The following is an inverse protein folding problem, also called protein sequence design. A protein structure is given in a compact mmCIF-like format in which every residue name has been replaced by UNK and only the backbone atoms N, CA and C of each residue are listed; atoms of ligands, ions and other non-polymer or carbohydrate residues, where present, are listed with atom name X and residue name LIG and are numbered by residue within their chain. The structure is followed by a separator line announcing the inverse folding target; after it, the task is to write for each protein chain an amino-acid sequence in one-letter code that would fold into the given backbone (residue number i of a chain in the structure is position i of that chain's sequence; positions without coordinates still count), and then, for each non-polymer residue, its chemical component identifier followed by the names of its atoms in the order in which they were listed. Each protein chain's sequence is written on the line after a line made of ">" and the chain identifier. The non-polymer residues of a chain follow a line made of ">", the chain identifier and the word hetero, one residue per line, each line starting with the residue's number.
data_IF_133094744034
#
_entry.id   IF_133094744034
#
_cell.length_a   1.000
_cell.length_b   1.000
_cell.length_c   1.000
_cell.angle_alpha   90.00
_cell.angle_beta   90.00
_cell.angle_gamma   90.00
#
_symmetry.space_group_name_H-M   'P 1'
#
loop_
_entity.id
_entity.type
_entity.pdbx_description
1 polymer ?
#
# COMPACT_ATOMS: atom_id res chain seq x y z
N UNK A 1 -7.28 4.46 -21.00
CA UNK A 1 -6.98 3.56 -20.51
C UNK A 1 -5.54 3.70 -19.49
N UNK A 2 -5.88 3.03 -18.72
CA UNK A 2 -5.31 3.35 -17.01
C UNK A 2 -3.94 2.94 -17.38
N UNK A 3 -2.73 3.49 -17.44
CA UNK A 3 -1.47 2.38 -17.59
C UNK A 3 -1.37 2.61 -15.58
N UNK A 4 -0.16 1.47 -15.13
CA UNK A 4 0.14 0.63 -13.96
C UNK A 4 1.02 1.97 -13.35
N UNK A 5 0.73 2.94 -12.88
CA UNK A 5 1.42 4.21 -11.51
C UNK A 5 2.20 3.25 -10.24
N UNK A 6 3.31 3.10 -10.64
CA UNK A 6 3.83 2.83 -9.52
C UNK A 6 4.25 3.43 -8.64
N UNK A 7 4.34 4.98 -8.60
CA UNK A 7 4.86 5.77 -7.82
C UNK A 7 3.22 6.92 -7.46
N UNK A 8 1.91 6.12 -7.45
CA UNK A 8 0.87 6.46 -7.07
C UNK A 8 0.86 6.52 -5.73
N UNK A 9 0.49 7.23 -5.02
CA UNK A 9 0.16 7.47 -3.70
C UNK A 9 -0.70 6.47 -2.52
N UNK A 10 -0.56 5.59 -1.60
CA UNK A 10 -1.02 4.59 -1.12
C UNK A 10 -1.06 4.09 0.09
N UNK A 11 -1.07 5.55 0.57
CA UNK A 11 -1.85 5.52 2.19
C UNK A 11 -2.19 4.47 2.82
N UNK A 12 -3.28 4.26 2.46
CA UNK A 12 -4.70 3.78 2.44
C UNK A 12 -4.96 2.88 1.76
N UNK A 13 -5.21 1.08 2.27
CA UNK A 13 -5.78 0.07 1.38
C UNK A 13 -6.75 -0.54 2.49
N UNK A 14 -8.01 -0.34 2.10
CA UNK A 14 -9.18 -0.55 3.13
C UNK A 14 -10.01 -1.93 2.16
N UNK A 15 -9.65 -2.55 3.19
CA UNK A 15 -9.90 -4.21 3.26
C UNK A 15 -11.73 -4.22 3.38
N UNK A 16 -12.32 -4.97 1.95
CA UNK A 16 -13.59 -4.95 2.21
C UNK A 16 -14.27 -6.45 1.67
N UNK A 17 -14.66 -7.48 2.64
CA UNK A 17 -15.00 -8.62 2.69
C UNK A 17 -15.68 -8.81 1.27
N UNK A 18 -15.51 -9.50 0.44
CA UNK A 18 -15.93 -9.79 -1.36
C UNK A 18 -17.21 -10.35 -1.16
N UNK A 19 -17.60 -10.98 0.03
CA UNK A 19 -19.12 -11.97 0.18
C UNK A 19 -20.18 -11.01 0.87
N UNK A 20 -19.46 -9.38 1.39
CA UNK A 20 -20.74 -8.33 1.96
C UNK A 20 -20.79 -7.40 1.04
N UNK A 21 -22.09 -7.99 0.31
CA UNK A 21 -22.75 -7.04 -0.54
C UNK A 21 -23.21 -5.55 -0.16
N UNK A 22 -23.31 -5.11 1.06
CA UNK A 22 -23.49 -3.86 1.28
C UNK A 22 -22.68 -3.46 1.31
N UNK A 23 -21.44 -4.09 2.20
CA UNK A 23 -20.08 -3.15 1.79
C UNK A 23 -19.22 -3.23 0.24
N UNK A 24 -19.29 -4.09 0.07
CA UNK A 24 -19.11 -3.63 -1.74
C UNK A 24 -19.47 -3.09 -2.48
N UNK A 25 -21.16 -2.58 -2.26
CA UNK A 25 -22.05 -1.58 -2.91
C UNK A 25 -22.05 -0.11 -2.49
N UNK A 26 -20.97 -0.08 -1.52
CA UNK A 26 -20.89 1.64 -0.63
C UNK A 26 -18.89 2.02 -0.46
N UNK A 27 -18.38 0.87 -0.65
CA UNK A 27 -17.13 1.26 -0.43
C UNK A 27 -16.60 2.50 -1.19
N UNK A 28 -17.01 2.71 -2.49
CA UNK A 28 -16.08 4.04 -2.90
C UNK A 28 -16.32 5.18 -1.82
N UNK A 29 -17.49 5.18 -1.14
CA UNK A 29 -17.64 6.66 -0.24
C UNK A 29 -16.59 6.93 0.80
N UNK A 30 -16.08 6.03 0.98
CA UNK A 30 -14.91 6.00 2.29
C UNK A 30 -13.72 7.08 1.59
N UNK A 31 -13.17 7.14 0.18
CA UNK A 31 -11.82 8.31 -0.29
C UNK A 31 -10.74 7.46 0.22
N UNK A 32 -10.96 5.97 0.77
CA UNK A 32 -9.19 5.17 0.86
C UNK A 32 -8.60 5.34 -0.71
N UNK A 33 -6.98 5.42 -0.45
CA UNK A 33 -6.55 5.33 -1.53
C UNK A 33 -6.58 4.61 -2.92
N UNK A 34 -7.04 3.52 -2.02
CA UNK A 34 -7.07 1.72 -2.48
C UNK A 34 -8.60 0.89 -2.16
N UNK A 35 -9.24 0.34 -2.37
CA UNK A 35 -9.90 -0.79 -1.94
C UNK A 35 -9.68 -1.83 -2.38
N UNK A 36 -9.59 -2.67 -1.29
CA UNK A 36 -9.37 -4.19 -1.31
C UNK A 36 -10.29 -4.97 -1.05
N UNK A 37 -11.15 -5.48 -2.22
CA UNK A 37 -11.68 -6.41 -2.25
C UNK A 37 -11.14 -8.04 -1.66
N UNK A 38 -11.85 -8.87 -0.96
CA UNK A 38 -10.67 -10.10 -0.35
C UNK A 38 -11.71 -11.37 -0.60
N UNK A 39 -11.49 -11.77 -1.27
CA UNK A 39 -11.56 -13.17 -1.74
C UNK A 39 -11.18 -14.73 -0.85
N UNK A 40 -10.41 -13.94 0.01
CA UNK A 40 -9.51 -14.81 1.06
C UNK A 40 -9.76 -15.02 2.36
N UNK A 41 -9.63 -14.53 3.21
CA UNK A 41 -9.56 -15.43 4.61
C UNK A 41 -10.83 -14.59 4.91
N UNK A 42 -11.34 -13.71 4.42
CA UNK A 42 -12.92 -12.85 5.28
C UNK A 42 -14.19 -13.80 4.39
N UNK A 43 -13.58 -14.65 3.70
CA UNK A 43 -14.68 -15.40 3.02
C UNK A 43 -14.88 -16.84 3.07
N UNK A 44 -16.06 -17.38 3.85
CA UNK A 44 -16.05 -18.63 3.79
C UNK A 44 -16.07 -19.96 2.76
N UNK A 45 -15.90 -20.68 3.00
CA UNK A 45 -15.60 -21.47 1.49
C UNK A 45 -17.12 -21.83 0.98
N UNK A 46 -18.16 -21.63 1.26
CA UNK A 46 -19.49 -22.15 0.35
C UNK A 46 -19.81 -20.66 0.30
N UNK A 47 -19.17 -19.50 0.09
CA UNK A 47 -19.42 -18.28 -0.49
C UNK A 47 -17.86 -18.00 -1.48
N UNK A 48 -17.28 -18.76 -1.68
CA UNK A 48 -16.42 -18.43 -2.48
C UNK A 48 -16.66 -18.19 -4.02
N UNK A 49 -17.51 -18.81 -4.57
CA UNK A 49 -18.13 -18.49 -5.79
C UNK A 49 -19.19 -17.13 -5.95
N UNK A 50 -20.40 -17.21 -5.03
CA UNK A 50 -20.77 -15.80 -4.76
C UNK A 50 -19.89 -14.38 -4.55
N UNK A 51 -18.99 -14.47 -3.67
CA UNK A 51 -18.28 -13.18 -3.73
C UNK A 51 -17.76 -12.80 -4.80
N UNK A 52 -16.71 -14.13 -5.69
CA UNK A 52 -16.37 -13.51 -6.66
C UNK A 52 -17.09 -12.99 -7.93
N UNK A 53 -18.31 -13.63 -8.16
CA UNK A 53 -19.61 -12.79 -9.06
C UNK A 53 -19.81 -11.53 -8.34
N UNK A 54 -19.95 -11.13 -7.46
CA UNK A 54 -19.79 -10.11 -6.76
C UNK A 54 -18.59 -8.99 -6.99
N UNK A 55 -17.24 -9.49 -6.82
CA UNK A 55 -16.39 -8.80 -6.75
C UNK A 55 -16.34 -8.54 -8.31
N UNK A 56 -16.26 -9.61 -9.34
CA UNK A 56 -16.23 -9.46 -10.66
C UNK A 56 -17.28 -7.84 -11.34
N UNK A 57 -18.26 -8.34 -11.08
CA UNK A 57 -19.53 -7.20 -11.06
C UNK A 57 -19.26 -6.07 -10.47
N UNK A 58 -18.72 -5.72 -9.38
CA UNK A 58 -18.40 -4.99 -8.36
C UNK A 58 -17.25 -3.82 -9.32
N UNK A 59 -16.36 -4.74 -9.72
CA UNK A 59 -14.60 -3.50 -10.54
C UNK A 59 -15.40 -3.26 -11.70
N UNK A 60 -16.60 -3.53 -12.55
CA UNK A 60 -17.20 -3.39 -13.54
C UNK A 60 -18.03 -1.97 -13.40
N UNK A 61 -18.29 -1.56 -12.40
CA UNK A 61 -19.39 -0.59 -11.85
C UNK A 61 -18.63 0.61 -11.99
N UNK A 62 -19.53 1.85 -12.61
CA UNK A 62 -18.48 3.23 -12.87
C UNK A 62 -18.67 3.78 -11.51
N UNK A 63 -19.07 3.59 -10.38
CA UNK A 63 -18.58 4.37 -9.32
C UNK A 63 -17.27 3.94 -8.89
N UNK A 64 -16.40 2.75 -8.99
CA UNK A 64 -14.87 2.06 -8.85
C UNK A 64 -14.10 2.99 -9.96
N UNK A 65 -14.42 3.69 -11.19
CA UNK A 65 -13.40 3.74 -11.97
C UNK A 65 -12.65 4.77 -11.68
N UNK A 66 -12.84 5.41 -10.95
CA UNK A 66 -12.01 6.33 -9.72
C UNK A 66 -10.79 6.57 -8.35
N UNK A 67 -11.58 4.51 -8.28
CA UNK A 67 -10.89 4.60 -7.02
C UNK A 67 -9.91 3.46 -7.50
N UNK A 68 -8.59 2.86 -6.47
CA UNK A 68 -7.70 2.48 -7.29
C UNK A 68 -8.58 1.10 -6.88
N UNK A 69 -8.75 -0.21 -7.15
CA UNK A 69 -8.83 -1.43 -6.98
C UNK A 69 -7.92 -2.74 -6.86
N UNK A 70 -7.62 -3.09 -5.47
CA UNK A 70 -7.04 -4.13 -5.17
C UNK A 70 -8.01 -5.54 -5.21
N UNK A 71 -7.62 -6.45 -5.85
CA UNK A 71 -8.10 -7.99 -5.22
C UNK A 71 -7.61 -8.97 -4.71
N UNK A 72 -7.25 -9.19 -3.09
CA UNK A 72 -6.93 -10.44 -2.78
C UNK A 72 -7.45 -11.64 -3.25
N UNK A 73 -6.63 -12.53 -3.69
CA UNK A 73 -7.26 -14.00 -4.51
C UNK A 73 -7.20 -15.33 -3.36
N UNK A 74 -7.52 -16.19 -3.57
CA UNK A 74 -7.18 -17.38 -3.12
C UNK A 74 -5.34 -18.05 -3.28
N UNK A 75 -4.56 -18.45 -2.42
CA UNK A 75 -3.44 -18.92 -3.11
C UNK A 75 -3.66 -19.67 -4.77
N UNK A 76 -2.79 -19.84 -5.58
CA UNK A 76 -2.85 -20.59 -6.45
C UNK A 76 -3.29 -21.91 -6.91
N UNK A 77 -2.24 -22.36 -6.11
CA UNK A 77 -2.41 -23.73 -5.51
C UNK A 77 -3.65 -24.55 -5.13
N UNK A 78 -4.39 -23.64 -4.81
CA UNK A 78 -5.55 -23.79 -3.74
C UNK A 78 -6.94 -23.97 -4.99
N UNK A 79 -8.23 -24.99 -4.54
CA UNK A 79 -9.09 -25.16 -5.45
C UNK A 79 -9.58 -23.56 -5.69
N UNK A 80 -9.69 -22.63 -5.29
CA UNK A 80 -10.28 -21.46 -5.48
C UNK A 80 -9.47 -20.48 -6.67
N UNK A 81 -7.96 -20.43 -6.23
CA UNK A 81 -7.30 -19.35 -6.85
C UNK A 81 -6.89 -18.71 -8.45
N UNK A 82 -6.94 -19.91 -9.28
CA UNK A 82 -7.39 -19.59 -10.59
C UNK A 82 -8.44 -19.37 -11.02
N UNK A 83 -9.87 -19.75 -10.17
CA UNK A 83 -10.91 -19.33 -10.46
C UNK A 83 -11.35 -17.59 -10.13
N UNK A 84 -10.36 -17.52 -8.85
CA UNK A 84 -10.71 -16.46 -8.66
C UNK A 84 -9.69 -14.98 -9.35
N UNK A 85 -8.72 -15.42 -10.15
CA UNK A 85 -7.67 -14.49 -11.20
C UNK A 85 -8.40 -14.37 -12.31
N UNK A 86 -9.38 -15.55 -12.79
CA UNK A 86 -10.28 -15.79 -13.98
C UNK A 86 -10.81 -14.42 -13.72
N UNK A 87 -12.05 -14.49 -12.76
CA UNK A 87 -12.63 -13.36 -12.21
C UNK A 87 -12.32 -11.95 -12.40
N UNK A 88 -11.14 -11.90 -11.27
CA UNK A 88 -10.53 -10.36 -11.45
C UNK A 88 -9.94 -9.82 -12.33
N UNK A 89 -9.39 -10.59 -12.87
CA UNK A 89 -8.07 -9.86 -14.60
C UNK A 89 -9.36 -9.71 -15.46
N UNK A 90 -10.24 -10.46 -15.58
CA UNK A 90 -11.70 -9.77 -16.36
C UNK A 90 -12.44 -9.02 -16.29
N UNK A 91 -12.85 -9.01 -14.48
CA UNK A 91 -13.39 -7.48 -14.18
C UNK A 91 -12.96 -6.29 -14.24
N UNK A 92 -11.44 -6.70 -14.09
CA UNK A 92 -10.41 -5.64 -14.35
C UNK A 92 -10.56 -4.96 -13.30
N UNK A 93 -9.77 -5.23 -12.23
CA UNK A 93 -8.76 -5.07 -11.60
C UNK A 93 -7.48 -4.25 -11.46
N UNK A 94 -7.46 -3.59 -10.89
CA UNK A 94 -6.11 -2.70 -11.21
C UNK A 94 -5.13 -3.68 -10.78
N UNK A 95 -4.94 -3.77 -9.13
CA UNK A 95 -3.71 -4.69 -8.66
C UNK A 95 -4.17 -6.24 -8.09
N UNK A 96 -4.00 -7.39 -8.46
CA UNK A 96 -3.20 -8.25 -7.96
C UNK A 96 -3.20 -8.82 -6.55
N UNK A 97 -3.57 -8.70 -5.29
CA UNK A 97 -2.71 -9.19 -4.30
C UNK A 97 -2.58 -11.01 -4.59
N UNK A 98 -1.66 -11.08 -4.11
CA UNK A 98 -1.19 -12.69 -3.75
C UNK A 98 -1.17 -12.84 -2.52
N UNK A 99 -1.49 -13.81 -1.46
CA UNK A 99 -1.40 -14.42 -0.15
C UNK A 99 -0.51 -15.36 -0.03
N UNK A 100 0.50 -14.88 1.62
CA UNK A 100 1.25 -16.43 1.57
C UNK A 100 2.58 -16.40 0.55
N UNK A 101 3.03 -15.18 0.15
CA UNK A 101 4.38 -15.29 -0.64
C UNK A 101 5.62 -15.57 0.01
N UNK A 102 6.09 -17.19 -0.17
CA UNK A 102 7.48 -17.56 0.34
C UNK A 102 8.63 -17.38 -0.44
N UNK A 103 8.22 -17.06 -2.16
CA UNK A 103 9.19 -17.43 -3.07
C UNK A 103 8.94 -16.29 -4.40
N UNK A 104 10.00 -15.88 -5.06
CA UNK A 104 9.61 -15.20 -6.22
C UNK A 104 9.34 -16.56 -7.22
N UNK A 105 8.92 -17.67 -7.34
CA UNK A 105 8.24 -18.42 -7.71
C UNK A 105 6.95 -18.11 -8.11
N UNK A 106 6.54 -17.90 -6.55
CA UNK A 106 5.05 -17.63 -6.34
C UNK A 106 4.52 -16.54 -7.28
N UNK A 107 5.44 -15.31 -6.97
CA UNK A 107 4.69 -14.29 -7.89
C UNK A 107 5.37 -14.27 -10.10
N UNK A 108 6.00 -14.99 -10.19
CA UNK A 108 6.31 -15.08 -11.73
C UNK A 108 5.24 -16.04 -11.96
N UNK A 109 4.84 -17.68 -11.21
CA UNK A 109 3.63 -17.87 -11.45
C UNK A 109 2.51 -17.19 -11.31
N UNK A 110 2.22 -16.20 -10.50
CA UNK A 110 1.16 -15.18 -10.56
C UNK A 110 0.99 -14.26 -11.54
N UNK A 111 2.28 -14.06 -12.46
CA UNK A 111 2.55 -12.96 -13.17
C UNK A 111 1.94 -13.77 -14.65
N UNK A 112 2.40 -15.08 -14.90
CA UNK A 112 2.11 -15.92 -16.03
C UNK A 112 0.86 -16.07 -16.55
N UNK A 113 -0.03 -16.36 -15.06
CA UNK A 113 -1.33 -16.66 -15.26
C UNK A 113 -2.12 -15.71 -15.52
N UNK A 114 -1.85 -14.12 -15.08
CA UNK A 114 -2.75 -13.10 -15.16
C UNK A 114 -2.27 -12.51 -16.42
N UNK A 115 -1.10 -12.78 -16.92
CA UNK A 115 -0.48 -12.20 -18.76
C UNK A 115 -1.55 -12.95 -19.66
N UNK A 116 -1.83 -14.87 -19.15
CA UNK A 116 -2.39 -15.70 -20.27
C UNK A 116 -4.18 -14.81 -20.19
N UNK A 117 -4.45 -14.49 -18.82
CA UNK A 117 -6.27 -14.16 -18.98
C UNK A 117 -6.04 -12.72 -19.46
N UNK A 118 -5.51 -12.18 -19.43
CA UNK A 118 -5.66 -10.63 -19.88
C UNK A 118 -5.54 -10.74 -21.57
N UNK A 119 -4.61 -11.47 -22.12
CA UNK A 119 -4.39 -11.66 -23.74
C UNK A 119 -5.91 -12.17 -23.75
N UNK A 120 -6.30 -13.17 -23.32
CA UNK A 120 -7.28 -14.44 -23.45
C UNK A 120 -8.97 -13.32 -23.35
N UNK A 121 -8.87 -12.02 -22.37
CA UNK A 121 -10.03 -11.27 -22.79
C UNK A 121 -9.95 -9.92 -23.40
N UNK A 122 -8.98 -9.60 -24.18
CA UNK A 122 -8.27 -8.31 -25.03
C UNK A 122 -8.23 -7.58 -24.37
N UNK A 123 -7.69 -7.30 -22.90
CA UNK A 123 -6.43 -6.69 -22.01
C UNK A 123 -5.45 -6.37 -22.32
N UNK A 124 -5.18 -5.12 -22.08
CA UNK A 124 -3.26 -4.72 -23.09
C UNK A 124 -2.62 -5.67 -21.40
N UNK A 125 -1.39 -7.02 -21.99
CA UNK A 125 -0.84 -7.33 -21.48
C UNK A 125 0.12 -6.30 -20.69
N UNK A 126 0.35 -6.59 -19.03
CA UNK A 126 0.58 -5.75 -18.49
C UNK A 126 -0.05 -5.01 -17.84
N UNK A 127 -1.55 -5.13 -17.80
CA UNK A 127 -2.42 -3.91 -17.15
C UNK A 127 -3.36 -4.40 -15.95
N UNK A 128 -2.77 -5.40 -15.27
CA UNK A 128 -2.80 -5.61 -14.02
C UNK A 128 -1.45 -5.52 -13.26
N UNK A 129 -1.52 -5.05 -12.12
CA UNK A 129 -0.53 -4.90 -11.18
C UNK A 129 -0.56 -6.09 -10.26
N UNK A 130 0.35 -6.19 -9.74
CA UNK A 130 0.77 -7.12 -8.60
C UNK A 130 1.10 -6.79 -7.43
N UNK A 131 0.07 -6.99 -6.16
CA UNK A 131 1.20 -7.13 -4.71
C UNK A 131 1.35 -8.59 -4.21
N UNK A 132 2.35 -8.48 -3.35
CA UNK A 132 2.90 -9.50 -2.60
C UNK A 132 2.62 -9.43 -1.37
N UNK A 133 2.00 -10.54 -0.64
CA UNK A 133 1.76 -10.63 0.63
C UNK A 133 3.40 -11.71 1.27
N UNK A 134 3.60 -10.60 2.22
CA UNK A 134 4.66 -11.47 2.64
C UNK A 134 4.37 -11.94 4.53
N UNK A 135 3.86 -12.99 4.60
CA UNK A 135 3.24 -13.89 6.12
C UNK A 135 4.03 -14.93 6.43
N UNK A 136 5.39 -15.15 6.71
CA UNK A 136 5.98 -15.86 7.24
C UNK A 136 7.49 -15.95 6.87
N UNK A 137 8.31 -16.37 7.92
CA UNK A 137 9.98 -16.13 8.66
C UNK A 137 10.66 -16.50 6.69
N UNK A 138 9.67 -17.79 5.78
CA UNK A 138 10.65 -17.79 4.78
C UNK A 138 10.56 -17.08 3.60
N UNK A 139 9.23 -16.25 3.57
CA UNK A 139 9.06 -15.12 3.36
C UNK A 139 9.65 -13.41 3.38
N UNK A 140 9.91 -13.61 4.68
CA UNK A 140 10.47 -12.64 5.18
C UNK A 140 12.15 -12.99 5.13
N UNK A 141 12.80 -13.94 4.82
CA UNK A 141 14.37 -14.22 4.46
C UNK A 141 14.35 -14.84 2.57
N UNK A 142 13.12 -14.47 2.02
CA UNK A 142 13.42 -14.33 0.84
C UNK A 142 12.89 -12.89 -0.13
N UNK A 143 12.68 -12.13 0.90
CA UNK A 143 12.03 -10.99 0.60
C UNK A 143 12.42 -9.85 -0.88
N UNK A 144 14.10 -9.88 -0.59
CA UNK A 144 14.24 -9.05 -1.83
C UNK A 144 14.20 -10.38 -2.49
N UNK A 145 14.37 -11.31 -3.11
CA UNK A 145 14.05 -12.06 -4.08
C UNK A 145 12.54 -12.01 -4.91
N UNK A 146 11.92 -11.75 -3.75
CA UNK A 146 10.48 -11.90 -3.94
C UNK A 146 10.12 -9.70 -4.76
N UNK A 147 10.70 -9.13 -4.58
CA UNK A 147 10.58 -7.91 -4.46
C UNK A 147 10.97 -7.52 -6.62
N UNK A 148 12.45 -8.35 -5.87
CA UNK A 148 12.55 -8.51 -7.87
C UNK A 148 11.94 -9.60 -8.97
N UNK A 149 11.15 -10.13 -8.31
CA UNK A 149 10.36 -10.98 -9.17
C UNK A 149 9.65 -10.87 -10.79
N UNK A 150 9.23 -9.84 -10.68
CA UNK A 150 8.22 -9.25 -11.53
C UNK A 150 7.92 -7.34 -11.50
N UNK A 151 8.24 -7.29 -12.98
CA UNK A 151 7.84 -5.74 -13.54
C UNK A 151 6.57 -5.26 -13.19
N UNK A 152 5.75 -6.13 -12.83
CA UNK A 152 4.46 -6.14 -12.46
C UNK A 152 3.94 -5.57 -10.65
N UNK A 153 4.79 -5.91 -9.73
CA UNK A 153 5.07 -5.53 -8.63
C UNK A 153 4.82 -4.46 -8.70
N UNK A 154 4.09 -3.70 -7.87
CA UNK A 154 4.13 -2.45 -7.37
C UNK A 154 4.74 -2.16 -6.02
N UNK A 155 4.01 -3.07 -5.03
CA UNK A 155 4.92 -3.82 -3.88
C UNK A 155 4.94 -4.47 -3.05
N UNK A 156 5.02 -4.75 -1.85
CA UNK A 156 5.19 -5.74 -1.07
C UNK A 156 4.12 -5.51 0.50
N UNK A 157 3.91 -6.56 1.01
CA UNK A 157 2.87 -5.84 2.39
C UNK A 157 3.18 -6.93 3.50
N UNK A 158 3.10 -6.66 4.66
CA UNK A 158 3.44 -7.20 5.78
C UNK A 158 2.09 -8.23 5.84
N UNK A 159 1.85 -9.42 5.87
CA UNK A 159 0.78 -10.17 6.81
C UNK A 159 1.12 -10.37 8.41
N UNK A 160 0.55 -9.90 9.12
CA UNK A 160 1.33 -9.75 10.80
C UNK A 160 0.87 -10.91 11.13
N UNK A 161 -0.66 -11.09 11.19
CA UNK A 161 -1.10 -11.88 11.74
C UNK A 161 -0.82 -13.97 11.33
N UNK A 162 -0.45 -13.84 10.24
CA UNK A 162 0.08 -15.19 9.84
C UNK A 162 1.76 -15.28 10.17
N UNK A 163 1.89 -14.46 9.82
CA UNK A 163 3.94 -13.80 10.63
C UNK A 163 3.79 -14.41 11.48
N UNK A 164 3.23 -14.20 12.80
CA UNK A 164 3.33 -14.31 14.12
C UNK A 164 2.91 -15.65 14.89
N UNK A 165 2.02 -16.13 14.18
CA UNK A 165 1.56 -17.74 13.72
C UNK A 165 2.86 -18.28 13.40
N UNK A 166 3.08 -18.56 11.98
CA UNK A 166 4.54 -18.77 11.63
C UNK A 166 5.89 -18.45 12.70
N UNK A 167 5.84 -17.95 13.22
CA UNK A 167 7.00 -17.23 14.21
C UNK A 167 6.87 -18.47 15.81
N UNK A 168 5.34 -18.52 15.96
CA UNK A 168 4.82 -19.06 17.12
C UNK A 168 4.84 -17.89 18.40
N UNK A 169 4.33 -16.84 18.06
CA UNK A 169 4.41 -15.58 19.01
C UNK A 169 3.30 -15.45 18.92
N UNK A 170 3.03 -14.02 19.26
CA UNK A 170 1.58 -13.27 19.52
C UNK A 170 1.81 -11.85 19.50
N UNK A 171 0.67 -10.92 19.15
CA UNK A 171 0.78 -9.49 18.91
C UNK A 171 1.13 -8.62 19.88
N UNK A 172 2.59 -8.20 20.41
CA UNK A 172 2.68 -7.20 21.75
C UNK A 172 1.81 -5.80 21.21
N UNK A 173 1.78 -4.99 21.91
CA UNK A 173 1.16 -3.73 22.13
C UNK A 173 2.15 -2.98 21.58
N UNK A 174 3.44 -3.09 21.68
CA UNK A 174 4.51 -2.28 20.88
C UNK A 174 5.08 -2.81 19.27
N UNK A 175 4.45 -4.07 19.43
CA UNK A 175 4.74 -4.82 18.11
C UNK A 175 6.60 -5.02 18.06
N UNK A 176 7.36 -5.07 18.88
CA UNK A 176 8.59 -5.45 18.79
C UNK A 176 8.89 -6.99 17.64
N UNK A 177 7.94 -8.05 18.08
CA UNK A 177 7.59 -9.33 17.35
C UNK A 177 7.99 -8.68 15.78
N UNK A 178 7.44 -7.80 15.60
CA UNK A 178 7.29 -7.11 14.03
C UNK A 178 8.79 -6.44 13.53
N UNK A 179 9.29 -5.98 14.20
CA UNK A 179 10.33 -5.10 13.86
C UNK A 179 11.40 -5.59 12.64
N UNK A 180 12.02 -6.99 12.95
CA UNK A 180 13.08 -7.66 12.40
C UNK A 180 12.61 -7.66 10.64
N UNK A 181 11.03 -8.43 10.78
CA UNK A 181 9.75 -8.69 9.55
C UNK A 181 9.81 -6.94 8.97
N UNK A 182 9.21 -6.15 9.63
CA UNK A 182 8.94 -4.70 9.02
C UNK A 182 10.65 -4.11 7.89
N UNK A 183 11.62 -3.98 8.63
CA UNK A 183 13.37 -3.43 8.22
C UNK A 183 13.45 -4.70 7.19
N UNK A 184 13.11 -5.92 7.37
CA UNK A 184 13.82 -6.70 5.87
C UNK A 184 12.79 -6.21 5.09
N UNK A 185 11.28 -6.04 5.31
CA UNK A 185 10.37 -6.31 3.84
C UNK A 185 10.71 -4.95 3.32
N UNK A 186 10.87 -3.73 4.29
CA UNK A 186 11.12 -2.40 3.81
C UNK A 186 12.30 -2.08 2.75
N UNK A 187 13.48 -3.22 3.35
CA UNK A 187 15.04 -2.70 3.18
C UNK A 187 14.38 -3.49 1.42
N UNK A 188 13.93 -4.65 1.22
CA UNK A 188 13.47 -5.56 0.08
C UNK A 188 13.13 -4.60 -1.05
N UNK A 189 11.55 -3.74 -0.60
CA UNK A 189 10.86 -3.03 -1.56
C UNK A 189 12.34 -1.87 -1.74
N UNK A 190 12.50 -1.09 -1.01
CA UNK A 190 13.75 -0.12 -1.93
C UNK A 190 14.64 -0.59 -2.48
N UNK A 191 15.04 -1.84 -2.58
CA UNK A 191 16.10 -2.08 -3.23
C UNK A 191 15.90 -2.80 -4.72
N UNK A 192 14.30 -3.06 -4.88
CA UNK A 192 13.73 -3.25 -5.75
C UNK A 192 12.85 -1.82 -6.84
N UNK A 193 13.07 -0.88 -5.71
CA UNK A 193 12.02 0.30 -6.31
C UNK A 193 10.79 0.70 -6.13
N UNK A 194 10.32 -0.76 -5.36
CA UNK A 194 9.04 -1.08 -5.16
C UNK A 194 7.95 -0.01 -3.73
N UNK A 195 7.31 -0.01 -3.47
CA UNK A 195 6.26 0.45 -2.41
C UNK A 195 6.38 -0.81 -1.27
N UNK A 196 6.16 -0.30 0.21
CA UNK A 196 6.24 -1.17 1.13
C UNK A 196 5.20 -0.89 1.77
N UNK A 197 4.39 -1.70 2.32
CA UNK A 197 3.04 -1.78 3.40
C UNK A 197 3.23 -2.25 4.57
N UNK A 198 2.69 -1.58 5.25
CA UNK A 198 2.26 -2.26 6.70
C UNK A 198 1.04 -3.10 6.78
N UNK A 199 0.75 -4.29 7.62
CA UNK A 199 -0.35 -4.89 8.32
C UNK A 199 -1.35 -4.24 8.68
N UNK A 200 -2.97 -4.99 8.67
CA UNK A 200 -3.80 -4.12 9.47
C UNK A 200 -3.58 -4.20 11.17
N UNK A 201 -3.80 -3.61 11.34
CA UNK A 201 -4.13 -3.47 13.31
C UNK A 201 -5.91 -3.24 13.79
N UNK A 202 -5.90 -4.41 14.27
CA UNK A 202 -6.86 -5.20 14.89
C UNK A 202 -7.97 -4.46 15.32
N UNK A 203 -7.87 -3.99 16.49
CA UNK A 203 -8.51 -3.13 17.43
C UNK A 203 -8.94 -1.79 16.68
N UNK A 204 -9.90 -2.10 16.19
CA UNK A 204 -10.89 -0.70 15.39
C UNK A 204 -11.19 0.76 16.80
N UNK A 205 -11.22 -0.17 17.86
CA UNK A 205 -11.41 1.08 19.17
C UNK A 205 -10.20 1.81 19.46
N UNK A 206 -8.86 1.45 19.41
CA UNK A 206 -7.93 1.82 19.73
C UNK A 206 -7.24 2.74 19.17
N UNK A 207 -7.66 3.85 18.74
CA UNK A 207 -6.81 5.05 18.34
C UNK A 207 -5.54 5.51 18.61
N UNK A 208 -5.33 5.85 19.59
CA UNK A 208 -4.16 6.00 20.10
C UNK A 208 -2.95 4.45 19.65
N UNK A 209 -3.36 3.69 19.63
CA UNK A 209 -2.58 2.48 19.24
C UNK A 209 -2.22 2.33 18.21
N UNK A 210 -3.10 2.47 17.16
CA UNK A 210 -3.48 3.01 15.57
C UNK A 210 -2.19 3.63 15.07
N UNK A 211 -2.68 5.10 16.03
CA UNK A 211 -1.70 6.17 15.39
C UNK A 211 -0.37 5.44 15.94
N UNK A 212 0.21 5.13 17.38
CA UNK A 212 1.29 4.74 17.75
C UNK A 212 1.88 4.18 16.26
N UNK A 213 1.24 2.78 15.93
CA UNK A 213 1.79 1.80 14.73
C UNK A 213 2.27 2.68 13.60
N UNK A 214 1.19 3.41 13.30
CA UNK A 214 1.34 4.17 11.87
C UNK A 214 2.15 5.30 12.06
N UNK A 215 2.31 5.90 13.46
CA UNK A 215 3.57 6.90 13.27
C UNK A 215 4.97 6.20 13.22
N UNK A 216 5.00 4.73 14.00
CA UNK A 216 6.45 3.72 13.82
C UNK A 216 6.63 3.54 11.95
N UNK A 217 5.20 2.61 11.18
CA UNK A 217 6.01 2.81 10.12
C UNK A 217 6.06 4.02 9.12
N UNK A 218 5.49 5.06 9.33
CA UNK A 218 5.96 6.11 8.73
C UNK A 218 7.58 6.44 8.92
N UNK A 219 7.66 6.61 10.19
CA UNK A 219 9.09 6.83 10.33
C UNK A 219 10.33 6.24 10.07
N UNK A 220 9.65 4.71 10.04
CA UNK A 220 10.66 3.19 9.30
C UNK A 220 10.73 3.91 7.52
N UNK A 221 9.56 4.34 6.89
CA UNK A 221 9.45 4.88 5.74
C UNK A 221 8.81 4.08 5.15
N UNK A 222 7.53 3.32 5.25
CA UNK A 222 6.84 2.46 4.69
C UNK A 222 5.54 3.82 4.44
N UNK A 223 5.24 3.68 2.70
CA UNK A 223 4.17 3.45 1.60
C UNK A 223 2.40 4.10 2.60
N UNK A 224 2.09 3.02 3.04
CA UNK A 224 1.29 2.98 3.40
C UNK A 224 0.80 1.61 4.50
N UNK A 225 -0.61 1.51 4.70
CA UNK A 225 -0.80 0.35 5.66
C UNK A 225 -2.00 -0.25 5.44
N UNK A 226 -2.76 -1.82 5.44
CA UNK A 226 -3.95 -2.03 5.11
C UNK A 226 -4.82 -2.03 6.48
N UNK A 227 -5.80 -1.31 5.94
CA UNK A 227 -6.91 -0.96 6.81
C UNK A 227 -8.17 -1.96 7.31
N UNK A 228 -9.06 -2.04 8.01
CA UNK A 228 -10.17 -3.12 8.24
C UNK A 228 -11.15 -1.98 9.32
N UNK A 229 -10.93 -1.18 9.00
CA UNK A 229 -12.00 -0.15 9.08
C UNK A 229 -12.35 1.73 8.62
N UNK A 230 -13.41 1.90 8.20
CA UNK A 230 -13.10 3.87 7.26
C UNK A 230 -12.84 4.58 8.42
N UNK A 231 -13.24 4.54 9.78
CA UNK A 231 -12.37 5.27 11.08
C UNK A 231 -10.73 5.54 10.81
N UNK A 232 -10.28 4.68 10.25
CA UNK A 232 -8.99 5.06 10.16
C UNK A 232 -8.12 5.29 9.14
N UNK A 233 -8.97 5.88 8.17
CA UNK A 233 -8.63 5.89 6.72
C UNK A 233 -8.40 7.97 7.38
N UNK A 234 -9.09 8.96 8.02
CA UNK A 234 -8.67 9.81 7.79
C UNK A 234 -7.62 10.02 8.71
N UNK A 235 -7.70 9.63 9.43
CA UNK A 235 -6.46 9.30 10.94
C UNK A 235 -4.76 9.42 10.43
N UNK A 236 -5.19 8.27 9.32
CA UNK A 236 -3.87 7.73 8.49
C UNK A 236 -3.74 9.05 7.55
N UNK A 237 -4.30 9.35 6.74
CA UNK A 237 -4.35 10.05 5.80
C UNK A 237 -3.16 11.78 6.82
N UNK A 238 -4.20 11.81 7.59
CA UNK A 238 -3.65 13.04 8.20
C UNK A 238 -2.33 12.74 8.62
N UNK A 239 -2.42 11.66 9.54
CA UNK A 239 -0.88 11.49 9.79
C UNK A 239 0.31 11.18 8.45
N UNK A 240 0.18 10.88 7.91
CA UNK A 240 1.09 11.21 6.43
C UNK A 240 0.96 12.03 5.50
N UNK A 241 0.20 13.59 6.00
CA UNK A 241 0.06 14.79 5.44
C UNK A 241 1.36 15.47 5.86
N UNK A 242 2.02 16.08 5.08
CA UNK A 242 3.14 17.34 5.90
C UNK A 242 2.45 18.45 6.40
N UNK A 243 2.76 18.95 7.51
CA UNK A 243 2.48 20.04 7.97
C UNK A 243 2.73 21.11 7.08
N UNK A 244 2.38 22.42 7.42
CA UNK A 244 2.54 23.84 7.08
C UNK A 244 3.62 24.44 6.74
N UNK A 245 4.38 23.80 7.92
CA UNK A 245 5.74 24.25 8.63
C UNK A 245 6.97 23.58 7.58
N UNK A 246 6.65 22.17 7.22
CA UNK A 246 7.38 21.20 6.35
C UNK A 246 7.06 21.80 5.16
N UNK A 247 6.09 22.12 4.35
CA UNK A 247 6.12 22.69 3.07
C UNK A 247 6.43 23.65 3.15
N UNK A 248 6.00 25.00 3.81
CA UNK A 248 7.19 26.22 3.49
C UNK A 248 8.35 25.89 3.66
N UNK A 249 9.32 24.75 4.37
CA UNK A 249 10.51 24.85 4.33
C UNK A 249 11.06 23.80 3.50
N UNK A 250 10.27 22.38 2.74
CA UNK A 250 10.54 22.10 1.53
C UNK A 250 10.63 23.29 0.01
N UNK A 251 9.75 24.35 0.18
CA UNK A 251 9.21 24.83 -0.96
C UNK A 251 10.88 25.88 -1.07
N UNK A 252 11.16 26.32 0.15
CA UNK A 252 12.28 27.53 -0.01
C UNK A 252 13.75 26.38 -0.27
N UNK A 253 13.72 24.96 -0.04
CA UNK A 253 14.57 24.14 -0.01
C UNK A 253 14.84 24.36 -1.69
N UNK A 254 14.07 24.00 -2.16
CA UNK A 254 13.59 23.69 -3.72
C UNK A 254 13.73 25.03 -4.65
N UNK A 255 13.26 25.98 -4.30
CA UNK A 255 13.62 27.13 -4.66
C UNK A 255 15.36 27.95 -4.27
N UNK A 256 15.61 27.69 -3.44
CA UNK A 256 16.88 27.61 -3.29
C UNK A 256 18.20 26.99 -4.32
N UNK A 257 17.14 25.83 -4.57
CA UNK A 257 18.24 25.08 -5.28
C UNK A 257 18.09 25.13 -6.83
N UNK A 258 16.42 25.49 -7.40
CA UNK A 258 16.43 26.40 -8.56
C UNK A 258 17.32 27.53 -8.90
N UNK A 259 17.60 28.39 -8.08
CA UNK A 259 18.30 29.73 -8.13
C UNK A 259 19.48 29.55 -8.26
N UNK A 260 20.37 28.45 -7.72
CA UNK A 260 21.80 27.88 -7.68
C UNK A 260 21.87 27.31 -9.46
N UNK A 261 21.08 26.68 -9.41
CA UNK A 261 21.53 25.68 -10.79
C UNK A 261 20.87 27.09 -12.16
N UNK A 262 20.07 28.22 -12.14
CA UNK A 262 20.36 28.80 -12.97
C UNK A 262 21.46 29.73 -13.02
N UNK A 263 22.16 30.73 -11.24
CA UNK A 263 23.01 30.92 -11.69
C UNK A 263 24.56 30.32 -11.74
N UNK A 264 24.27 28.95 -11.74
CA UNK A 264 25.71 27.99 -12.45
C UNK A 264 26.41 27.80 -11.34
N UNK A 265 25.48 27.96 -10.05
CA UNK A 265 26.35 27.08 -8.83
C UNK A 265 26.61 26.01 -8.57
N UNK A 266 27.29 25.01 -8.60
CA UNK A 266 27.34 23.41 -7.65
C UNK A 266 27.36 23.60 -6.55
N UNK A 267 26.73 24.58 -5.31
CA UNK A 267 26.55 24.91 -4.50
C UNK A 267 25.42 24.96 -3.47
N UNK A 268 24.15 24.64 -3.14
CA UNK A 268 23.16 25.33 -3.16
C UNK A 268 23.29 25.79 -1.69
N UNK A 269 22.83 26.78 -0.97
CA UNK A 269 22.90 26.93 0.76
C UNK A 269 21.79 27.96 1.12
N UNK A 270 20.95 27.43 1.93
CA UNK A 270 20.04 28.04 2.71
C UNK A 270 20.27 27.82 4.20
N UNK A 271 19.99 29.69 4.69
CA UNK A 271 20.06 29.88 5.52
C UNK A 271 21.59 29.41 6.28
N UNK A 272 23.02 29.41 5.80
CA UNK A 272 24.04 29.47 5.66
C UNK A 272 24.43 27.79 5.81
N UNK A 273 23.10 26.69 5.62
CA UNK A 273 23.80 25.52 5.50
C UNK A 273 23.48 24.64 3.97
N UNK A 274 24.49 23.77 3.89
CA UNK A 274 25.03 23.45 2.80
C UNK A 274 23.43 22.99 2.26
N UNK A 275 23.40 22.33 1.28
CA UNK A 275 21.59 22.04 0.67
C UNK A 275 22.42 21.12 -0.84
N UNK A 276 22.31 19.11 -0.38
CA UNK A 276 22.95 18.61 -1.29
C UNK A 276 21.67 18.20 -1.71
N UNK A 277 21.74 17.15 -2.89
CA UNK A 277 20.53 16.12 -3.79
C UNK A 277 19.66 15.65 -2.66
N UNK A 278 20.14 14.59 -1.84
CA UNK A 278 19.52 13.75 -0.77
C UNK A 278 18.44 15.35 -0.27
N UNK A 279 18.65 16.53 0.45
CA UNK A 279 17.94 17.22 1.18
C UNK A 279 17.12 17.83 0.05
N UNK A 280 17.05 18.21 -1.32
CA UNK A 280 16.50 18.30 -2.08
C UNK A 280 15.31 17.56 -3.00
N UNK A 281 15.65 16.14 -2.42
CA UNK A 281 14.96 15.18 -3.12
C UNK A 281 13.18 14.64 -1.85
N UNK A 282 14.07 15.29 -0.41
CA UNK A 282 13.10 14.97 0.52
C UNK A 282 12.38 15.91 0.20
N UNK A 283 12.96 17.34 0.03
CA UNK A 283 12.29 18.44 0.31
C UNK A 283 10.81 18.59 -1.44
N UNK A 284 11.09 17.27 -2.37
CA UNK A 284 10.25 17.66 -3.40
C UNK A 284 9.44 15.98 -3.02
N UNK A 285 9.86 15.44 -2.38
CA UNK A 285 8.95 14.25 -1.74
C UNK A 285 7.79 15.27 -0.86
N UNK A 286 7.92 16.21 -0.19
CA UNK A 286 7.21 16.68 0.57
C UNK A 286 6.26 17.36 -0.22
N UNK A 287 6.32 18.73 -1.32
CA UNK A 287 5.64 19.10 -1.69
C UNK A 287 4.94 18.38 -2.79
N UNK A 288 5.27 17.04 -3.15
CA UNK A 288 4.45 15.88 -4.22
C UNK A 288 3.39 15.46 -2.73
N UNK A 289 3.99 14.90 -1.62
CA UNK A 289 2.65 14.91 -0.70
C UNK A 289 1.57 15.89 -0.45
N UNK A 290 2.09 16.67 0.27
CA UNK A 290 1.65 17.65 -0.15
C UNK A 290 0.32 18.41 -1.58
N UNK A 291 0.87 18.13 -2.32
CA UNK A 291 -0.34 18.33 -3.35
C UNK A 291 -0.97 17.19 -3.42
N UNK A 292 -0.99 16.19 -3.16
CA UNK A 292 -1.61 15.12 -2.78
C UNK A 292 -2.84 14.67 -2.08
N UNK A 293 -2.13 15.12 -0.99
CA UNK A 293 -2.69 15.22 0.58
C UNK A 293 -3.23 15.86 1.69
N UNK A 294 -3.02 17.15 0.92
CA UNK A 294 -3.06 18.49 1.61
C UNK A 294 -2.30 18.43 2.54
N UNK A 295 -2.86 19.33 3.39
CA UNK A 295 -1.97 19.44 4.95
C UNK A 295 -2.51 19.01 6.12
N UNK A 296 -1.37 18.44 6.71
CA UNK A 296 -2.11 18.26 7.75
C UNK A 296 -2.43 18.93 9.22
N UNK A 297 -3.53 18.75 9.74
CA UNK A 297 -4.21 19.44 10.89
C UNK A 297 -3.33 18.93 12.19
N UNK A 298 -2.78 20.31 12.75
CA UNK A 298 -1.90 20.37 13.72
C UNK A 298 -3.17 20.75 15.25
N UNK A 299 -2.93 20.21 16.09
CA UNK A 299 -3.84 20.69 17.20
C UNK A 299 -4.00 21.84 17.23
N UNK A 300 -4.62 22.70 17.25
CA UNK A 300 -4.65 23.26 18.19
C UNK A 300 -3.71 23.92 19.63
N UNK A 301 -2.65 24.22 19.15
CA UNK A 301 -2.05 24.43 20.48
C UNK A 301 -2.60 25.25 21.12
N UNK A 302 -3.06 24.37 22.87
CA UNK A 302 -3.55 25.14 23.94
C UNK A 302 -2.23 25.53 24.35
N UNK A 303 -2.10 26.95 24.54
CA UNK A 303 -0.98 27.94 25.17
C UNK A 303 -1.06 27.44 26.28
N UNK A 304 -0.20 26.69 27.04
CA UNK A 304 -0.04 27.11 28.87
C UNK A 304 0.40 28.41 28.48
N UNK A 305 -0.80 29.43 29.45
CA UNK A 305 -0.73 30.27 29.83
C UNK A 305 0.18 30.12 31.08
N UNK A 306 1.05 30.88 31.62
CA UNK A 306 1.49 30.98 32.51
C UNK A 306 1.15 30.95 34.26
#
# INVERSE_FOLDING_TARGET
>A
MKTLNKSRLRRSMLFVPGANAAMVSNAFIYQADALMFDLEDSVVLREKDAARRLVYHALQHPLYQEVETIVRVNALDSAYGLADLQAVVRGGADIVRLPKTDSAQDVVDMEREIAAIEAACGRPVGSTGLLAAIESAQGITNAVAIAHASPRLIGIALGAEDYVRNLRTERSPEGIELLFARCSLLQAARAAGIQAFDTVYSDANNEAGFLQEAALIKQLGFDGKSLINPRQIELLHNLYAPTAKEVAHAQRVVDAAEAAEREGRGVVSLNGKMVDSPVIERARLVLERAALSGLREEPAQHGEEA
#
